data_IF_905901622404
#
_entry.id   IF_905901622404
#
_cell.length_a   1.000
_cell.length_b   1.000
_cell.length_c   1.000
_cell.angle_alpha   90.00
_cell.angle_beta   90.00
_cell.angle_gamma   90.00
#
_symmetry.space_group_name_H-M   'P 1'
#
loop_
_entity.id
_entity.type
_entity.pdbx_description
1 polymer ?
#
# COMPACT_ATOMS: atom_id res chain seq x y z
N UNK A 1 42.20 -45.09 61.13
CA UNK A 1 42.19 -43.85 60.09
C UNK A 1 41.48 -44.24 58.89
N UNK A 2 40.08 -44.07 58.76
CA UNK A 2 39.12 -44.26 57.59
C UNK A 2 39.36 -42.75 56.16
N UNK A 3 39.94 -43.38 55.30
CA UNK A 3 40.02 -42.53 54.53
C UNK A 3 37.98 -42.44 53.48
N UNK A 4 37.78 -41.00 53.41
CA UNK A 4 36.50 -40.83 52.59
C UNK A 4 37.01 -40.52 51.16
N UNK A 5 36.57 -41.25 50.24
CA UNK A 5 36.26 -41.12 48.85
C UNK A 5 35.90 -39.85 48.61
N UNK A 6 36.27 -39.36 47.45
CA UNK A 6 35.93 -37.63 46.96
C UNK A 6 34.66 -38.32 45.88
N UNK A 7 33.45 -36.96 46.25
CA UNK A 7 32.78 -36.91 45.15
C UNK A 7 32.78 -36.92 43.58
N UNK A 8 31.76 -38.03 43.02
CA UNK A 8 31.25 -38.20 41.96
C UNK A 8 31.03 -36.09 41.10
N UNK A 9 31.51 -35.84 39.79
CA UNK A 9 31.53 -34.76 39.06
C UNK A 9 30.54 -34.76 38.35
N UNK A 10 29.26 -34.67 38.77
CA UNK A 10 28.24 -34.34 37.62
C UNK A 10 28.26 -33.27 36.58
N UNK A 11 28.07 -33.41 35.45
CA UNK A 11 28.31 -32.41 34.55
C UNK A 11 27.54 -31.70 34.69
N UNK A 12 27.58 -30.33 34.77
CA UNK A 12 26.29 -29.18 34.73
C UNK A 12 25.03 -29.16 33.52
N UNK A 13 24.11 -30.05 33.80
CA UNK A 13 22.92 -29.65 33.40
C UNK A 13 22.49 -28.37 33.42
N UNK A 14 21.83 -27.46 32.28
CA UNK A 14 20.58 -26.56 32.07
C UNK A 14 21.38 -25.70 32.71
N UNK A 15 22.16 -24.83 31.50
CA UNK A 15 21.80 -23.44 31.74
C UNK A 15 22.18 -22.75 30.07
N UNK A 16 21.33 -22.63 29.60
CA UNK A 16 21.14 -21.01 28.36
C UNK A 16 19.91 -22.20 27.20
N UNK A 17 18.31 -22.52 27.30
CA UNK A 17 18.57 -20.90 26.18
C UNK A 17 16.92 -20.24 26.77
N UNK A 18 17.23 -19.42 27.30
CA UNK A 18 16.40 -17.96 27.74
C UNK A 18 16.03 -17.35 26.64
N UNK A 19 16.84 -16.73 25.82
CA UNK A 19 17.13 -16.16 24.43
C UNK A 19 16.30 -16.59 23.03
N UNK A 20 15.94 -17.17 23.00
CA UNK A 20 15.40 -17.70 22.00
C UNK A 20 13.66 -17.78 21.89
N UNK A 21 12.90 -17.56 22.91
CA UNK A 21 11.59 -17.28 23.29
C UNK A 21 11.11 -15.85 23.23
N UNK A 22 11.77 -15.02 22.89
CA UNK A 22 11.67 -13.28 22.91
C UNK A 22 11.40 -12.54 21.65
N UNK A 23 11.95 -14.21 20.56
CA UNK A 23 11.28 -13.48 19.13
C UNK A 23 10.13 -13.97 18.47
N UNK A 24 9.66 -14.56 19.22
CA UNK A 24 8.52 -15.38 18.05
C UNK A 24 6.98 -14.47 17.90
N UNK A 25 7.11 -13.64 19.27
CA UNK A 25 5.72 -13.14 19.34
C UNK A 25 6.13 -11.37 18.72
N UNK A 26 7.51 -10.66 18.39
CA UNK A 26 7.83 -9.95 17.94
C UNK A 26 8.04 -10.01 16.55
N UNK A 27 8.60 -10.99 15.58
CA UNK A 27 8.09 -10.58 14.30
C UNK A 27 6.44 -11.04 13.66
N UNK A 28 5.51 -11.74 14.63
CA UNK A 28 4.41 -11.77 14.26
C UNK A 28 3.42 -10.41 14.07
N UNK A 29 3.66 -9.50 14.63
CA UNK A 29 2.79 -8.61 15.03
C UNK A 29 3.02 -7.64 13.80
N UNK A 30 4.78 -7.39 13.17
CA UNK A 30 5.52 -6.89 12.29
C UNK A 30 5.11 -7.21 10.90
N UNK A 31 4.64 -8.66 10.73
CA UNK A 31 4.17 -9.11 9.64
C UNK A 31 2.63 -8.75 9.25
N UNK A 32 1.61 -8.68 10.34
CA UNK A 32 0.79 -8.27 10.26
C UNK A 32 0.01 -6.89 9.90
N UNK A 33 1.31 -5.99 10.69
CA UNK A 33 0.81 -4.58 10.25
C UNK A 33 1.03 -4.38 8.55
N UNK A 34 2.26 -5.10 8.14
CA UNK A 34 2.95 -5.33 6.75
C UNK A 34 1.93 -5.23 5.81
N UNK A 35 1.01 -6.93 6.34
CA UNK A 35 0.23 -7.43 5.16
C UNK A 35 -0.96 -6.60 5.55
N UNK A 36 -1.42 -5.90 6.27
CA UNK A 36 -2.82 -4.80 6.43
C UNK A 36 -2.36 -3.43 5.52
N UNK A 37 -0.83 -3.17 5.63
CA UNK A 37 -0.24 -1.81 4.24
C UNK A 37 -0.44 -2.18 2.98
N UNK A 38 -0.46 -3.49 2.79
CA UNK A 38 -0.11 -3.97 1.44
C UNK A 38 -1.51 -4.27 1.19
N UNK A 39 -2.45 -4.48 1.75
CA UNK A 39 -3.41 -5.15 1.12
C UNK A 39 -4.36 -3.33 1.32
N UNK A 40 -4.17 -2.45 1.66
CA UNK A 40 -4.59 -1.30 2.03
C UNK A 40 -3.98 -0.41 0.82
N UNK A 41 -3.34 -0.80 0.53
CA UNK A 41 -2.79 0.28 -0.78
C UNK A 41 -2.97 -0.76 -2.30
N UNK A 42 -3.63 -2.25 -2.15
CA UNK A 42 -3.99 -2.44 -3.13
C UNK A 42 -5.41 -1.87 -3.08
N UNK A 43 -6.19 -2.27 -2.68
CA UNK A 43 -7.90 -2.02 -2.04
C UNK A 43 -7.49 -0.46 -2.23
N UNK A 44 -6.85 0.37 -2.04
CA UNK A 44 -7.24 1.85 -2.46
C UNK A 44 -6.72 2.46 -3.70
N UNK A 45 -6.24 1.89 -4.16
CA UNK A 45 -5.44 2.33 -5.11
C UNK A 45 -6.39 1.56 -7.11
N UNK A 46 -6.84 0.06 -6.31
CA UNK A 46 -7.62 -0.08 -7.28
C UNK A 46 -9.12 0.29 -7.53
N UNK A 47 -9.33 0.88 -6.53
CA UNK A 47 -10.85 1.67 -6.14
C UNK A 47 -10.36 2.44 -7.21
N UNK A 48 -9.80 3.58 -6.63
CA UNK A 48 -9.24 4.81 -7.10
C UNK A 48 -9.04 4.37 -8.81
N UNK A 49 -8.33 4.20 -9.14
CA UNK A 49 -7.90 3.16 -10.95
C UNK A 49 -9.14 3.21 -10.92
N UNK A 50 -10.72 2.21 -10.81
CA UNK A 50 -11.79 1.73 -11.32
C UNK A 50 -12.58 3.46 -11.50
N UNK A 51 -12.57 4.23 -10.35
CA UNK A 51 -13.10 5.86 -10.03
C UNK A 51 -12.33 6.62 -11.06
N UNK A 52 -11.36 6.81 -11.61
CA UNK A 52 -10.75 7.59 -12.20
C UNK A 52 -10.77 7.26 -13.71
N UNK A 53 -11.00 5.96 -13.91
CA UNK A 53 -11.28 5.58 -15.54
C UNK A 53 -12.86 6.13 -15.96
N UNK A 54 -13.81 5.54 -14.63
CA UNK A 54 -15.03 6.38 -14.94
C UNK A 54 -15.36 7.79 -15.14
N UNK A 55 -14.36 8.39 -14.20
CA UNK A 55 -14.79 9.57 -14.14
C UNK A 55 -14.16 10.41 -15.67
N UNK A 56 -12.72 9.79 -16.24
CA UNK A 56 -12.62 10.23 -17.40
C UNK A 56 -12.72 10.31 -18.47
N UNK A 57 -13.81 8.88 -18.77
CA UNK A 57 -14.13 8.03 -20.24
C UNK A 57 -15.58 8.16 -20.00
N UNK A 58 -16.61 8.60 -19.06
CA UNK A 58 -17.28 8.86 -18.75
C UNK A 58 -18.41 10.07 -18.39
N UNK A 59 -17.53 10.46 -16.92
CA UNK A 59 -18.25 11.68 -16.12
C UNK A 59 -17.74 13.10 -16.75
N UNK A 60 -16.80 13.30 -16.87
CA UNK A 60 -16.61 14.65 -17.53
C UNK A 60 -16.81 14.82 -18.94
N UNK A 61 -16.81 13.81 -20.19
CA UNK A 61 -16.86 14.08 -21.51
C UNK A 61 -18.77 14.79 -21.53
N UNK A 62 -19.41 13.84 -20.55
CA UNK A 62 -21.33 13.72 -20.09
C UNK A 62 -21.58 15.47 -19.84
N UNK A 63 -19.84 16.17 -19.20
CA UNK A 63 -20.33 18.18 -18.45
C UNK A 63 -21.29 18.91 -19.91
N UNK A 64 -20.75 18.72 -21.19
CA UNK A 64 -21.31 18.68 -22.22
C UNK A 64 -22.52 19.00 -22.64
N UNK A 65 -23.14 17.93 -22.05
CA UNK A 65 -24.71 17.46 -21.75
C UNK A 65 -25.12 18.02 -20.88
N UNK A 66 -24.85 18.71 -20.17
CA UNK A 66 -25.62 19.54 -18.94
C UNK A 66 -25.80 21.04 -19.66
N UNK A 67 -27.06 21.66 -19.31
CA UNK A 67 -27.52 23.01 -19.68
C UNK A 67 -26.55 23.81 -18.91
N UNK A 68 -26.15 24.54 -19.53
CA UNK A 68 -25.50 26.35 -19.08
C UNK A 68 -25.90 26.40 -17.85
N UNK A 69 -27.55 26.77 -18.05
CA UNK A 69 -27.79 27.52 -16.94
C UNK A 69 -27.44 26.59 -15.15
N UNK A 70 -28.19 25.55 -15.38
CA UNK A 70 -27.75 24.32 -14.33
C UNK A 70 -26.46 24.22 -14.23
N UNK A 71 -25.51 24.16 -15.17
CA UNK A 71 -24.22 23.31 -14.86
C UNK A 71 -23.33 24.10 -13.48
N UNK A 72 -23.31 25.11 -13.04
CA UNK A 72 -23.10 25.72 -11.66
C UNK A 72 -23.38 25.21 -10.54
N UNK A 73 -24.23 25.06 -10.24
CA UNK A 73 -24.88 24.14 -9.30
C UNK A 73 -24.38 22.77 -9.69
N UNK A 74 -24.75 22.05 -10.68
CA UNK A 74 -24.56 20.63 -10.91
C UNK A 74 -23.60 20.22 -10.79
N UNK A 75 -22.29 20.95 -10.68
CA UNK A 75 -20.41 20.69 -11.06
C UNK A 75 -20.34 21.39 -9.39
N UNK A 76 -20.94 22.15 -8.73
CA UNK A 76 -20.41 22.63 -7.22
C UNK A 76 -20.94 21.30 -6.39
N UNK A 77 -22.10 20.67 -6.38
CA UNK A 77 -22.44 19.66 -6.02
C UNK A 77 -21.69 18.54 -6.04
N UNK A 78 -21.77 18.01 -7.66
CA UNK A 78 -20.93 16.70 -7.84
C UNK A 78 -19.06 17.25 -6.74
N UNK A 79 -18.91 18.08 -7.11
CA UNK A 79 -17.15 18.57 -6.67
C UNK A 79 -17.06 18.43 -5.19
N UNK A 80 -18.17 18.84 -4.45
CA UNK A 80 -18.42 18.20 -3.30
C UNK A 80 -18.73 16.83 -2.78
N UNK A 81 -19.52 16.42 -3.80
CA UNK A 81 -19.99 14.83 -3.23
C UNK A 81 -18.77 14.01 -3.94
N UNK A 82 -17.87 14.36 -4.60
CA UNK A 82 -16.56 13.85 -5.05
C UNK A 82 -15.94 13.44 -3.99
N UNK A 83 -15.66 14.88 -3.35
CA UNK A 83 -14.33 15.21 -1.99
C UNK A 83 -14.82 13.91 -1.11
N UNK A 84 -16.10 13.86 -0.61
CA UNK A 84 -16.19 12.88 0.27
C UNK A 84 -16.02 11.43 0.23
N UNK A 85 -15.93 11.10 -1.35
CA UNK A 85 -15.62 9.97 -1.84
C UNK A 85 -13.75 9.85 -1.85
N UNK A 86 -13.74 10.78 -2.36
CA UNK A 86 -12.31 10.29 -3.47
C UNK A 86 -11.49 10.55 -1.98
N UNK A 87 -11.15 11.55 -1.37
CA UNK A 87 -10.13 12.11 0.02
C UNK A 87 -10.03 11.27 0.89
N UNK A 88 -10.84 10.27 1.49
CA UNK A 88 -10.65 8.91 2.14
C UNK A 88 -9.75 8.27 1.86
N UNK A 89 -10.08 8.04 0.71
CA UNK A 89 -9.26 7.00 -0.12
C UNK A 89 -7.85 7.15 -0.36
N UNK A 90 -8.25 8.79 -1.22
CA UNK A 90 -5.91 9.49 -1.13
C UNK A 90 -5.57 9.22 -0.11
N UNK A 91 -6.35 9.36 1.19
CA UNK A 91 -5.56 9.29 2.62
C UNK A 91 -5.05 8.16 2.91
N UNK A 92 -6.04 7.11 2.59
CA UNK A 92 -5.46 5.63 2.81
C UNK A 92 -4.65 5.45 2.30
N UNK A 93 -4.25 5.63 1.09
CA UNK A 93 -3.56 5.64 -0.15
C UNK A 93 -2.00 6.29 0.03
N UNK A 94 -2.20 7.28 0.76
CA UNK A 94 -0.69 8.11 1.51
C UNK A 94 -0.39 7.80 2.33
N UNK A 95 -1.27 7.47 3.75
CA UNK A 95 -0.71 7.13 5.02
C UNK A 95 -0.27 5.25 4.25
N UNK A 96 -0.54 4.40 3.44
CA UNK A 96 -0.51 2.62 3.34
C UNK A 96 1.16 3.16 2.55
N UNK A 97 1.40 4.15 1.74
CA UNK A 97 2.63 4.42 0.49
C UNK A 97 3.53 4.68 2.00
N UNK A 98 3.82 5.81 2.62
CA UNK A 98 4.11 6.05 3.87
C UNK A 98 4.91 4.84 4.56
N UNK A 99 4.03 3.95 5.11
CA UNK A 99 4.00 3.00 6.35
C UNK A 99 4.95 2.02 5.34
N UNK A 100 4.58 1.28 4.57
CA UNK A 100 5.18 0.87 3.29
C UNK A 100 7.29 0.93 3.21
N UNK A 101 7.15 2.61 2.43
CA UNK A 101 7.98 3.38 2.59
C UNK A 101 9.00 3.10 3.82
N UNK A 102 8.66 3.07 5.09
CA UNK A 102 9.30 3.00 6.55
C UNK A 102 9.54 1.98 6.40
N UNK A 103 8.66 0.61 6.61
CA UNK A 103 8.62 -0.74 7.81
C UNK A 103 9.65 -1.74 6.80
N UNK A 104 8.86 -1.21 5.47
CA UNK A 104 9.38 -2.26 4.75
C UNK A 104 10.54 -3.00 4.21
N UNK A 105 11.80 -2.07 4.55
CA UNK A 105 13.25 -2.96 4.20
C UNK A 105 13.64 -3.63 5.46
N UNK A 106 12.90 -3.25 6.83
CA UNK A 106 12.93 -4.05 8.39
C UNK A 106 12.08 -5.01 8.36
N UNK A 107 11.02 -5.46 7.91
CA UNK A 107 9.99 -6.11 7.49
C UNK A 107 10.19 -7.20 6.82
N UNK A 108 10.76 -7.33 6.11
CA UNK A 108 11.28 -7.81 4.67
C UNK A 108 12.99 -8.69 5.11
N UNK A 109 13.47 -7.89 5.42
CA UNK A 109 14.50 -8.65 6.14
C UNK A 109 14.55 -9.38 7.24
N UNK A 110 13.81 -8.92 8.14
CA UNK A 110 13.02 -10.25 8.94
C UNK A 110 12.51 -11.35 8.87
N UNK A 111 11.85 -11.28 7.61
CA UNK A 111 10.90 -11.97 7.03
C UNK A 111 12.08 -13.28 5.91
N UNK A 112 13.23 -13.12 5.84
CA UNK A 112 14.06 -13.78 5.40
C UNK A 112 14.14 -13.50 3.90
N UNK A 113 14.06 -12.60 3.13
CA UNK A 113 13.96 -12.03 2.18
C UNK A 113 15.58 -12.08 1.82
N UNK A 114 15.86 -12.22 0.53
CA UNK A 114 17.37 -11.92 -0.10
C UNK A 114 17.44 -10.30 0.01
N UNK A 115 19.14 -10.00 -0.30
CA UNK A 115 18.98 -8.67 -0.09
C UNK A 115 19.00 -7.78 -1.66
N UNK A 116 18.64 -9.07 -2.42
CA UNK A 116 18.17 -8.38 -4.16
C UNK A 116 16.82 -7.76 -4.15
N UNK A 117 16.06 -8.76 -3.22
CA UNK A 117 14.78 -8.69 -3.48
C UNK A 117 14.13 -7.27 -2.50
N UNK A 118 14.85 -7.34 -1.49
CA UNK A 118 14.15 -6.09 -0.57
C UNK A 118 14.93 -5.07 -1.36
N UNK A 119 15.89 -5.44 -1.86
CA UNK A 119 16.44 -3.87 -2.65
C UNK A 119 15.44 -3.44 -3.96
N UNK A 120 15.09 -4.63 -4.89
CA UNK A 120 13.46 -4.47 -5.65
C UNK A 120 12.34 -3.86 -5.07
N UNK A 121 12.23 -4.37 -3.83
CA UNK A 121 10.59 -4.40 -3.66
C UNK A 121 10.74 -2.50 -2.81
N UNK A 122 11.98 -2.37 -2.16
CA UNK A 122 12.22 -0.85 -1.70
C UNK A 122 12.05 0.10 -2.89
N UNK A 123 12.55 -0.43 -3.94
CA UNK A 123 12.34 1.06 -5.39
C UNK A 123 11.07 0.91 -5.94
N UNK A 124 10.19 -0.27 -5.96
CA UNK A 124 9.03 -0.03 -6.17
C UNK A 124 8.03 0.67 -5.17
N UNK A 125 8.34 0.45 -3.79
CA UNK A 125 7.59 0.96 -2.92
C UNK A 125 8.42 3.02 -3.23
N UNK A 126 9.00 2.87 -3.50
CA UNK A 126 9.67 4.30 -3.70
C UNK A 126 8.67 4.85 -4.83
N UNK A 127 8.70 4.01 -5.49
CA UNK A 127 7.70 4.51 -7.26
C UNK A 127 6.51 4.86 -6.69
N UNK A 128 5.77 3.28 -5.88
CA UNK A 128 4.40 3.63 -5.47
C UNK A 128 4.04 4.92 -5.06
N UNK A 129 5.26 5.61 -3.92
CA UNK A 129 4.73 6.79 -3.05
C UNK A 129 4.92 8.28 -3.87
N UNK A 130 5.77 8.02 -5.28
CA UNK A 130 6.21 9.16 -5.92
C UNK A 130 5.17 9.14 -7.24
N UNK A 131 4.15 8.20 -7.58
CA UNK A 131 2.97 7.77 -8.24
C UNK A 131 1.61 8.36 -7.43
N UNK A 132 1.56 8.27 -5.87
CA UNK A 132 1.00 9.01 -4.92
C UNK A 132 0.98 10.20 -5.33
N UNK A 133 2.06 10.65 -4.37
CA UNK A 133 2.47 12.13 -4.60
C UNK A 133 2.03 13.11 -5.94
N UNK A 134 2.40 12.51 -7.09
CA UNK A 134 1.82 13.10 -8.40
C UNK A 134 0.03 13.46 -8.26
N UNK A 135 -0.69 11.99 -7.51
CA UNK A 135 -1.80 12.42 -7.48
C UNK A 135 -2.52 13.37 -6.68
N UNK A 136 -1.96 13.93 -5.60
CA UNK A 136 -1.77 14.53 -4.50
C UNK A 136 -1.72 16.34 -5.13
N UNK A 137 -0.44 16.06 -5.93
CA UNK A 137 -0.21 17.53 -6.39
C UNK A 137 -0.48 17.94 -7.60
N UNK A 138 -1.19 16.91 -8.10
CA UNK A 138 -1.90 17.30 -9.75
C UNK A 138 -3.37 17.39 -8.83
N UNK A 139 -3.97 17.30 -8.16
CA UNK A 139 -5.29 17.65 -7.68
C UNK A 139 -5.15 19.00 -6.97
N UNK A 140 -4.34 19.08 -6.11
CA UNK A 140 -4.28 19.94 -5.17
C UNK A 140 -4.10 21.38 -5.90
N UNK A 141 -3.11 21.12 -7.30
CA UNK A 141 -2.39 22.32 -8.45
C UNK A 141 -3.18 22.62 -9.21
N UNK A 142 -3.96 21.54 -10.06
CA UNK A 142 -4.69 21.60 -11.29
C UNK A 142 -5.74 21.40 -11.31
N UNK A 143 -6.38 20.15 -10.56
CA UNK A 143 -8.33 20.22 -10.48
C UNK A 143 -8.69 20.67 -9.84
N UNK A 144 -7.78 20.67 -8.48
CA UNK A 144 -8.98 21.94 -7.54
C UNK A 144 -9.45 23.47 -8.30
N UNK A 145 -7.78 24.21 -8.74
CA UNK A 145 -8.17 25.33 -9.25
C UNK A 145 -9.34 25.33 -10.61
N UNK A 146 -8.87 24.32 -11.37
CA UNK A 146 -10.05 24.01 -13.02
C UNK A 146 -11.44 23.97 -12.41
N UNK A 147 -11.43 23.25 -11.06
CA UNK A 147 -12.84 22.66 -10.83
C UNK A 147 -13.56 24.16 -10.10
N UNK A 148 -12.53 24.93 -9.38
CA UNK A 148 -13.34 26.42 -8.69
C UNK A 148 -13.76 27.13 -9.94
N UNK A 149 -13.00 27.27 -10.74
CA UNK A 149 -13.08 27.74 -12.24
C UNK A 149 -14.94 27.43 -12.69
N UNK A 150 -14.71 26.09 -13.23
CA UNK A 150 -16.59 25.77 -13.08
C UNK A 150 -17.60 25.84 -12.25
N UNK A 151 -17.17 26.14 -10.67
CA UNK A 151 -18.03 26.51 -10.07
C UNK A 151 -18.82 27.67 -10.17
N UNK A 152 -18.15 28.92 -11.38
CA UNK A 152 -19.19 29.94 -11.48
C UNK A 152 -19.88 30.22 -12.52
N UNK A 153 -19.58 29.16 -13.57
CA UNK A 153 -20.18 29.15 -15.23
C UNK A 153 -19.56 27.91 -15.73
N UNK A 154 -20.08 27.67 -16.58
CA UNK A 154 -19.91 26.68 -18.15
C UNK A 154 -18.44 27.49 -18.96
N UNK A 155 -18.13 26.67 -18.76
CA UNK A 155 -16.78 26.98 -19.83
C UNK A 155 -16.17 25.85 -19.90
N UNK A 156 -16.52 25.41 -21.51
CA UNK A 156 -16.15 24.42 -22.36
C UNK A 156 -14.41 24.27 -22.58
N UNK A 157 -13.53 25.67 -22.34
CA UNK A 157 -12.50 25.26 -22.74
C UNK A 157 -11.52 24.65 -21.56
N UNK A 158 -11.95 25.22 -20.27
CA UNK A 158 -11.57 24.45 -18.67
C UNK A 158 -12.11 23.10 -18.50
N UNK A 159 -13.31 22.67 -19.15
CA UNK A 159 -13.91 21.61 -19.15
C UNK A 159 -12.29 20.60 -20.14
N UNK A 160 -12.38 21.02 -21.16
CA UNK A 160 -11.19 20.30 -21.95
C UNK A 160 -10.05 20.21 -21.50
N UNK A 161 -9.23 21.02 -20.41
CA UNK A 161 -8.54 21.36 -19.84
C UNK A 161 -8.69 20.30 -18.73
N UNK A 162 -9.48 20.43 -18.06
CA UNK A 162 -9.90 19.38 -16.39
C UNK A 162 -9.97 17.98 -17.51
N UNK A 163 -10.28 17.75 -18.56
CA UNK A 163 -10.27 15.93 -19.12
C UNK A 163 -8.65 15.76 -19.55
N UNK A 164 -8.20 16.98 -20.34
CA UNK A 164 -6.88 17.02 -20.55
C UNK A 164 -5.63 16.35 -19.62
N UNK A 165 -5.92 17.35 -18.42
CA UNK A 165 -5.23 17.19 -17.20
C UNK A 165 -5.18 15.46 -15.95
N UNK A 166 -6.41 15.19 -16.87
CA UNK A 166 -6.98 14.23 -15.48
C UNK A 166 -6.13 12.80 -16.17
N UNK A 167 -5.39 12.77 -17.58
CA UNK A 167 -4.78 12.26 -17.43
C UNK A 167 -3.95 11.58 -16.91
N UNK A 168 -2.81 12.36 -16.06
CA UNK A 168 -1.87 12.05 -15.38
C UNK A 168 -2.41 11.11 -14.34
N UNK A 169 -3.52 11.99 -13.85
CA UNK A 169 -3.62 11.18 -12.78
C UNK A 169 -4.65 9.53 -12.90
N UNK A 170 -4.51 9.48 -14.51
CA UNK A 170 -5.87 8.32 -14.50
C UNK A 170 -4.33 7.15 -14.99
N UNK A 171 -3.27 7.57 -15.79
CA UNK A 171 -1.88 6.64 -15.97
C UNK A 171 -1.27 6.55 -14.34
N UNK A 172 -1.11 7.90 -13.73
CA UNK A 172 -0.48 7.98 -12.00
C UNK A 172 -1.35 6.50 -11.02
N UNK A 173 -2.60 6.09 -11.48
CA UNK A 173 -3.12 5.85 -10.70
C UNK A 173 -3.43 4.26 -11.01
N UNK A 174 -3.25 4.23 -12.29
CA UNK A 174 -3.09 3.16 -12.88
C UNK A 174 -2.19 2.10 -12.96
N UNK A 175 -1.26 3.01 -12.96
CA UNK A 175 0.85 2.26 -12.44
C UNK A 175 0.86 1.49 -10.64
N UNK A 176 0.53 2.55 -10.08
CA UNK A 176 -0.08 2.80 -8.58
C UNK A 176 -0.34 1.27 -8.06
N UNK A 177 -1.58 1.09 -8.94
CA UNK A 177 -2.43 0.05 -8.87
C UNK A 177 -1.62 -1.21 -9.00
N UNK A 178 -1.00 -1.27 -10.22
CA UNK A 178 -0.07 -2.62 -10.74
C UNK A 178 1.33 -2.59 -9.32
N UNK A 179 1.95 -1.51 -9.14
CA UNK A 179 2.80 -1.53 -8.18
C UNK A 179 2.59 -2.73 -6.90
N UNK A 180 1.75 -1.46 -6.51
CA UNK A 180 0.61 -2.28 -5.18
C UNK A 180 0.54 -3.67 -5.34
N UNK A 181 0.08 -4.30 -6.26
CA UNK A 181 -0.27 -5.39 -6.55
C UNK A 181 0.81 -6.40 -6.71
N UNK A 182 2.15 -5.88 -7.41
CA UNK A 182 2.98 -6.92 -7.81
C UNK A 182 3.72 -7.07 -6.09
N UNK A 183 3.80 -5.88 -5.73
CA UNK A 183 4.11 -5.89 -3.86
C UNK A 183 3.25 -7.22 -3.23
N UNK A 184 2.42 -6.56 -3.32
CA UNK A 184 1.38 -8.16 -2.10
C UNK A 184 1.87 -9.56 -2.99
N UNK A 185 2.48 -9.52 -4.05
CA UNK A 185 2.37 -10.75 -5.10
C UNK A 185 3.69 -11.45 -4.36
N UNK A 186 4.52 -10.93 -4.50
CA UNK A 186 6.01 -10.94 -4.34
C UNK A 186 6.12 -10.92 -2.80
N UNK A 187 5.35 -9.88 -1.68
CA UNK A 187 5.07 -10.44 -0.15
C UNK A 187 4.62 -11.99 0.10
N UNK A 188 3.75 -12.28 -0.75
CA UNK A 188 2.89 -13.64 -0.33
C UNK A 188 3.41 -14.34 -0.57
N UNK A 189 4.44 -14.50 -1.91
CA UNK A 189 5.34 -15.57 -1.87
C UNK A 189 6.21 -15.96 -1.22
N UNK A 190 6.96 -14.87 -0.48
CA UNK A 190 7.92 -14.87 0.37
C UNK A 190 7.77 -15.18 1.73
N UNK A 191 6.80 -15.23 1.93
CA UNK A 191 6.18 -15.65 3.63
C UNK A 191 5.43 -17.04 3.38
N UNK A 192 5.24 -17.56 2.02
CA UNK A 192 5.08 -18.97 2.21
C UNK A 192 6.32 -19.24 1.91
N UNK A 193 7.03 -19.44 1.15
CA UNK A 193 8.61 -20.05 1.17
C UNK A 193 9.54 -19.49 2.56
N UNK A 194 9.26 -19.07 3.47
CA UNK A 194 9.74 -19.00 4.77
C UNK A 194 10.40 -20.30 5.90
N UNK A 195 11.30 -20.74 5.99
CA UNK A 195 11.52 -21.66 6.51
C UNK A 195 11.08 -22.20 7.68
N UNK A 196 10.02 -20.90 8.58
CA UNK A 196 9.32 -21.41 9.42
C UNK A 196 8.42 -22.10 9.63
N UNK A 197 7.54 -21.87 8.23
CA UNK A 197 6.33 -22.50 7.64
C UNK A 197 6.49 -24.18 7.45
N UNK A 198 8.00 -24.48 6.78
CA UNK A 198 8.43 -25.90 6.18
C UNK A 198 8.49 -26.65 7.56
N UNK A 199 9.21 -26.32 8.61
CA UNK A 199 9.19 -26.37 10.17
C UNK A 199 7.92 -27.29 10.57
N UNK A 200 6.78 -26.48 9.86
CA UNK A 200 5.60 -26.99 10.93
C UNK A 200 4.71 -27.89 10.33
N UNK A 201 4.91 -27.89 9.00
CA UNK A 201 4.45 -29.03 7.99
C UNK A 201 5.55 -30.45 8.22
N UNK A 202 5.35 -31.02 9.26
CA UNK A 202 6.52 -32.53 9.75
C UNK A 202 6.49 -32.99 8.50
N UNK A 203 7.40 -34.32 8.24
CA UNK A 203 7.47 -35.10 6.64
C UNK A 203 6.21 -35.32 6.82
N UNK A 204 5.24 -35.85 5.80
CA UNK A 204 4.46 -36.79 5.43
C UNK A 204 4.62 -38.15 6.09
N UNK A 205 3.83 -38.51 6.96
CA UNK A 205 3.96 -39.48 7.99
C UNK A 205 3.94 -40.33 6.71
N UNK A 206 4.63 -41.23 6.62
CA UNK A 206 4.80 -42.55 5.47
C UNK A 206 3.95 -43.18 6.25
N UNK A 207 3.15 -43.77 5.44
CA UNK A 207 1.98 -44.89 5.35
C UNK A 207 2.53 -46.07 4.53
#
# INVERSE_FOLDING_TARGET
>A
MSHPEPRSIEPASDAVPVLLQGQSGRGGGIALDETAALWAAVASSWMMTGLIWFVQVVHYPLYTRVGVAEFPRYHADHARLTTWVVAPVMLVELIAAVVRRTSLTATWTVAGFDATTVRQARRAADLGLALVLVNWFSTALVQVPLHGCLDAEFDAETIAALVGSNWVRTVAWSLHAVVSLALVIVWSRGVQDSPARRNTLGPPSSV
#
